data_IF_279754320669
#
_entry.id   IF_279754320669
#
_cell.length_a   1.000
_cell.length_b   1.000
_cell.length_c   1.000
_cell.angle_alpha   90.00
_cell.angle_beta   90.00
_cell.angle_gamma   90.00
#
_symmetry.space_group_name_H-M   'P 1'
#
loop_
_entity.id
_entity.type
_entity.pdbx_description
1 polymer ?
#
# COMPACT_ATOMS: atom_id res chain seq x y z
N UNK A 1 -64.25 16.85 0.37
CA UNK A 1 -63.11 16.43 1.64
C UNK A 1 -62.17 15.08 0.54
N UNK A 2 -61.82 15.56 -0.35
CA UNK A 2 -60.68 14.31 -1.13
C UNK A 2 -59.64 15.06 -2.05
N UNK A 3 -59.76 16.30 -2.06
CA UNK A 3 -58.63 17.04 -2.94
C UNK A 3 -57.11 17.26 -1.55
N UNK A 4 -57.72 17.81 -0.66
CA UNK A 4 -56.28 17.81 0.33
C UNK A 4 -55.59 16.51 0.95
N UNK A 5 -55.94 15.23 0.97
CA UNK A 5 -55.08 13.94 1.28
C UNK A 5 -53.70 13.70 0.13
N UNK A 6 -54.52 14.16 -1.35
CA UNK A 6 -53.90 14.03 -2.41
C UNK A 6 -52.22 14.70 -2.10
N UNK A 7 -52.53 16.19 -1.89
CA UNK A 7 -51.27 16.96 -1.82
C UNK A 7 -50.11 16.30 -0.61
N UNK A 8 -51.06 16.14 0.56
CA UNK A 8 -50.04 15.61 1.72
C UNK A 8 -49.27 14.30 0.74
N UNK A 9 -49.83 13.40 0.68
CA UNK A 9 -49.35 11.87 -0.06
C UNK A 9 -47.88 11.83 -0.94
N UNK A 10 -48.43 13.27 -1.68
CA UNK A 10 -47.12 13.92 -2.87
C UNK A 10 -46.11 14.19 -2.42
N UNK A 11 -46.07 15.14 -1.00
CA UNK A 11 -45.09 15.75 0.23
C UNK A 11 -44.05 14.36 0.66
N UNK A 12 -44.48 13.83 1.16
CA UNK A 12 -44.21 12.61 1.67
C UNK A 12 -43.40 11.54 1.09
N UNK A 13 -43.67 11.84 -0.19
CA UNK A 13 -43.08 10.54 -1.43
C UNK A 13 -41.77 11.03 -1.47
N UNK A 14 -41.60 12.89 -1.82
CA UNK A 14 -40.42 13.55 -2.39
C UNK A 14 -39.14 13.19 -1.14
N UNK A 15 -39.69 13.58 -0.26
CA UNK A 15 -38.82 13.26 1.41
C UNK A 15 -38.21 12.52 1.36
N UNK A 16 -38.97 11.06 0.83
CA UNK A 16 -38.36 10.02 1.18
C UNK A 16 -37.58 9.40 0.08
N UNK A 17 -37.97 9.59 -1.08
CA UNK A 17 -36.53 9.78 -2.41
C UNK A 17 -35.74 10.97 -2.18
N UNK A 18 -35.48 11.66 -1.09
CA UNK A 18 -34.29 12.52 -1.20
C UNK A 18 -33.25 11.96 0.04
N UNK A 19 -33.96 11.24 0.85
CA UNK A 19 -33.65 10.68 2.16
C UNK A 19 -32.91 8.99 1.91
N UNK A 20 -33.40 8.65 0.71
CA UNK A 20 -32.42 7.52 0.02
C UNK A 20 -31.79 7.69 -1.25
N UNK A 21 -31.74 9.13 -1.64
CA UNK A 21 -30.58 9.16 -2.43
C UNK A 21 -28.93 9.52 -1.87
N UNK A 22 -29.19 9.73 -0.55
CA UNK A 22 -28.02 10.30 0.25
C UNK A 22 -27.23 9.10 0.89
N UNK A 23 -27.63 7.82 0.59
CA UNK A 23 -27.35 6.79 1.96
C UNK A 23 -26.32 6.05 0.31
N UNK A 24 -26.16 5.89 -0.95
CA UNK A 24 -25.44 5.30 -1.68
C UNK A 24 -23.71 6.68 -1.91
N UNK A 25 -23.53 7.24 -0.78
CA UNK A 25 -21.98 7.57 -0.59
C UNK A 25 -20.87 6.03 -0.02
N UNK A 26 -20.85 5.57 -1.06
CA UNK A 26 -19.99 4.46 -0.54
C UNK A 26 -18.84 5.96 -0.14
N UNK A 27 -18.30 5.93 0.73
CA UNK A 27 -17.30 6.45 1.49
C UNK A 27 -16.45 5.92 0.61
N UNK A 28 -15.57 6.20 -0.92
CA UNK A 28 -14.84 5.80 -1.80
C UNK A 28 -13.55 6.17 -0.95
N UNK A 29 -13.25 5.51 -0.32
CA UNK A 29 -12.02 5.61 0.42
C UNK A 29 -10.62 6.23 -0.31
N UNK A 30 -10.31 7.14 -0.22
CA UNK A 30 -9.41 7.96 -1.39
C UNK A 30 -8.62 7.57 -1.25
N UNK A 31 -7.72 6.76 -1.18
CA UNK A 31 -6.46 6.30 -0.97
C UNK A 31 -5.73 6.36 -2.21
N UNK A 32 -4.28 6.40 -2.57
CA UNK A 32 -3.58 6.82 -3.53
C UNK A 32 -3.84 8.08 -4.15
N UNK A 33 -3.90 9.25 -3.05
CA UNK A 33 -3.82 10.54 -2.96
C UNK A 33 -3.03 11.14 -2.17
N UNK A 34 -2.53 12.03 -2.24
CA UNK A 34 -1.19 13.59 -1.65
C UNK A 34 -2.51 13.44 -0.80
N UNK A 35 -1.99 13.95 0.72
CA UNK A 35 -3.12 14.18 1.86
C UNK A 35 -2.28 15.10 2.39
N UNK A 36 -3.41 16.65 2.37
CA UNK A 36 -3.24 17.95 2.56
C UNK A 36 -3.12 18.08 4.33
N UNK A 37 -3.76 17.20 5.06
CA UNK A 37 -4.11 16.69 6.33
C UNK A 37 -3.54 15.92 7.19
N UNK A 38 -2.80 16.00 8.35
CA UNK A 38 -2.47 14.51 9.08
C UNK A 38 -3.43 13.41 9.47
N UNK A 39 -4.70 13.52 9.54
CA UNK A 39 -5.76 13.35 10.48
C UNK A 39 -6.37 12.25 9.28
N UNK A 40 -6.76 12.92 7.96
CA UNK A 40 -7.34 12.14 7.17
C UNK A 40 -6.21 11.47 6.74
N UNK A 41 -4.76 11.20 6.45
CA UNK A 41 -3.71 10.41 6.09
C UNK A 41 -3.75 9.21 7.23
N UNK A 42 -4.23 9.35 8.43
CA UNK A 42 -3.90 8.20 9.38
C UNK A 42 -5.38 7.86 9.85
N UNK A 43 -6.81 8.35 9.29
CA UNK A 43 -7.83 8.12 9.27
C UNK A 43 -8.20 6.89 8.34
N UNK A 44 -7.59 7.14 7.07
CA UNK A 44 -7.69 6.32 5.66
C UNK A 44 -6.42 5.53 5.80
N UNK A 45 -6.02 5.12 6.24
CA UNK A 45 -4.55 4.12 6.45
C UNK A 45 -5.35 3.25 7.81
N UNK A 46 -6.17 3.97 9.03
CA UNK A 46 -6.71 3.50 10.17
C UNK A 46 -7.57 2.05 8.93
N UNK A 47 -8.54 2.60 8.68
CA UNK A 47 -9.07 2.33 7.62
C UNK A 47 -9.05 0.84 6.78
N UNK A 48 -7.83 1.13 6.18
CA UNK A 48 -7.16 0.07 5.28
C UNK A 48 -6.26 -0.69 6.23
N UNK A 49 -5.66 -0.92 7.31
CA UNK A 49 -5.25 -1.73 8.49
C UNK A 49 -6.46 -2.25 9.09
N UNK A 50 -7.09 -1.84 9.23
CA UNK A 50 -8.87 -2.89 9.68
C UNK A 50 -9.07 -3.69 8.99
N UNK A 51 -9.56 -3.28 7.35
CA UNK A 51 -9.78 -3.76 6.36
C UNK A 51 -8.95 -5.22 6.30
N UNK A 52 -7.52 -5.31 6.36
CA UNK A 52 -6.91 -6.34 5.99
C UNK A 52 -6.90 -7.03 7.32
N UNK A 53 -6.32 -6.60 8.59
CA UNK A 53 -6.45 -7.34 9.67
C UNK A 53 -7.78 -7.88 9.17
N UNK A 54 -9.42 -7.24 9.03
CA UNK A 54 -10.44 -8.35 9.12
C UNK A 54 -10.57 -9.63 7.96
N UNK A 55 -9.39 -9.42 6.56
CA UNK A 55 -9.05 -10.27 5.95
C UNK A 55 -8.30 -11.37 6.58
N UNK A 56 -7.24 -11.09 7.52
CA UNK A 56 -6.13 -12.29 7.84
C UNK A 56 -7.04 -12.84 8.91
N UNK A 57 -8.12 -12.39 10.05
CA UNK A 57 -8.33 -12.99 10.70
C UNK A 57 -9.99 -14.03 10.10
N UNK A 58 -10.33 -13.63 8.68
CA UNK A 58 -11.04 -14.63 8.26
C UNK A 58 -10.32 -15.33 7.84
N UNK A 59 -9.43 -15.61 7.29
CA UNK A 59 -8.85 -16.68 7.01
C UNK A 59 -7.95 -17.43 8.13
N UNK A 60 -7.43 -16.51 9.43
CA UNK A 60 -7.21 -17.71 10.94
C UNK A 60 -7.41 -16.84 11.79
N UNK A 61 -8.56 -17.34 12.05
CA UNK A 61 -9.55 -16.11 13.08
C UNK A 61 -8.71 -16.46 14.54
N UNK A 62 -7.66 -17.42 15.16
CA UNK A 62 -7.01 -17.48 16.53
C UNK A 62 -5.37 -16.62 16.16
N UNK A 63 -5.02 -15.80 14.81
CA UNK A 63 -4.23 -15.15 14.80
C UNK A 63 -4.53 -13.93 15.29
N UNK A 64 -3.74 -13.50 16.14
CA UNK A 64 -3.81 -12.12 16.84
C UNK A 64 -2.86 -10.97 16.29
N UNK A 65 -3.84 -10.56 15.01
CA UNK A 65 -3.24 -9.53 14.34
C UNK A 65 -3.66 -8.28 14.28
N UNK A 66 -2.64 -7.58 15.44
CA UNK A 66 -2.99 -6.22 16.38
C UNK A 66 -2.23 -5.36 15.57
N UNK A 67 -1.95 -4.07 14.54
CA UNK A 67 -1.40 -3.56 13.92
C UNK A 67 -1.64 -1.91 14.06
N UNK A 68 -1.06 -1.06 14.77
CA UNK A 68 -1.22 0.34 14.61
C UNK A 68 -1.21 0.68 13.83
N UNK A 69 -1.46 2.19 13.58
CA UNK A 69 -1.23 2.86 12.22
C UNK A 69 -0.96 4.14 12.58
N UNK A 70 0.41 4.75 12.55
CA UNK A 70 0.58 6.48 12.77
C UNK A 70 1.24 7.05 11.58
N UNK A 71 0.77 8.56 11.46
CA UNK A 71 2.29 9.33 11.05
C UNK A 71 3.64 9.30 11.86
N UNK A 72 4.38 9.03 10.71
CA UNK A 72 5.98 9.44 11.25
C UNK A 72 6.76 8.96 10.07
N UNK A 73 6.77 10.26 9.41
CA UNK A 73 7.80 10.42 7.88
C UNK A 73 9.38 10.53 7.51
N UNK A 74 9.99 10.72 9.03
CA UNK A 74 11.23 10.80 9.30
C UNK A 74 11.94 10.61 10.10
N UNK A 75 13.12 9.71 10.10
CA UNK A 75 13.94 10.05 8.58
C UNK A 75 13.33 9.03 7.52
N UNK A 76 12.31 8.20 7.96
CA UNK A 76 11.81 7.09 7.30
C UNK A 76 11.31 7.52 6.46
N UNK A 77 10.35 6.67 5.61
CA UNK A 77 9.23 6.63 4.34
C UNK A 77 8.10 5.81 5.55
N UNK A 78 7.59 5.34 4.14
CA UNK A 78 6.43 4.37 4.78
C UNK A 78 7.36 3.13 5.38
N UNK A 79 6.81 2.50 6.57
CA UNK A 79 7.87 1.11 7.06
C UNK A 79 6.84 0.36 8.04
N UNK A 80 7.24 -0.70 8.55
CA UNK A 80 6.39 -1.68 9.76
C UNK A 80 7.45 -1.61 10.54
N UNK A 81 7.39 -1.55 11.68
CA UNK A 81 8.42 -1.45 12.90
C UNK A 81 7.46 -2.46 14.17
N UNK A 82 8.29 -2.79 14.44
CA UNK A 82 7.93 -4.24 15.05
C UNK A 82 8.96 -4.99 16.62
N UNK A 83 9.55 -4.02 17.26
CA UNK A 83 9.97 -4.05 18.48
C UNK A 83 9.71 -3.71 19.58
N UNK A 84 10.13 -4.06 20.39
CA UNK A 84 9.87 -3.74 22.39
C UNK A 84 8.16 -4.41 22.08
N UNK A 85 7.50 -5.05 21.75
CA UNK A 85 6.68 -5.09 21.88
C UNK A 85 5.31 -4.47 20.75
N UNK A 86 5.00 -3.67 20.55
CA UNK A 86 4.81 -2.23 19.32
C UNK A 86 4.64 -2.90 18.23
N UNK A 87 3.86 -3.23 17.59
CA UNK A 87 3.82 -3.59 16.24
C UNK A 87 3.13 -2.19 15.25
N UNK A 88 4.06 -1.42 14.54
CA UNK A 88 2.78 -0.43 13.80
C UNK A 88 3.28 0.04 12.22
N UNK A 89 2.53 0.08 11.42
CA UNK A 89 2.83 1.04 10.47
C UNK A 89 2.89 2.17 10.32
N UNK A 90 3.96 2.91 9.86
CA UNK A 90 4.17 4.08 9.69
C UNK A 90 4.37 4.78 8.52
N UNK A 91 3.08 5.50 8.38
CA UNK A 91 2.53 6.87 7.09
C UNK A 91 3.85 8.17 7.07
N UNK A 92 3.67 7.73 5.96
CA UNK A 92 4.89 9.38 5.87
C UNK A 92 3.68 10.04 4.69
N UNK A 93 3.95 11.36 5.40
CA UNK A 93 3.03 12.65 4.86
C UNK A 93 4.16 13.14 3.69
N UNK A 94 3.82 14.11 2.32
CA UNK A 94 5.03 14.80 1.57
C UNK A 94 5.76 16.10 2.27
N UNK A 95 4.50 17.17 2.53
CA UNK A 95 5.24 17.73 3.13
C UNK A 95 6.35 17.70 3.90
N UNK A 96 5.99 16.56 4.70
CA UNK A 96 7.34 16.02 5.83
C UNK A 96 8.55 15.40 5.66
N UNK A 97 8.18 15.26 4.04
CA UNK A 97 9.73 14.46 3.72
C UNK A 97 10.57 15.09 3.49
N UNK A 98 11.90 14.56 3.73
CA UNK A 98 13.43 15.53 3.67
C UNK A 98 13.42 15.87 2.30
N UNK A 99 14.51 16.90 2.20
CA UNK A 99 14.84 17.40 1.05
C UNK A 99 15.49 16.68 0.06
N UNK A 100 16.99 15.73 0.66
CA UNK A 100 17.27 14.84 -0.11
C UNK A 100 16.61 13.41 -0.62
N UNK A 101 15.38 13.16 0.03
CA UNK A 101 14.53 11.94 -0.29
C UNK A 101 13.77 12.99 -1.51
N UNK A 102 13.25 14.49 -1.14
CA UNK A 102 12.35 14.68 -2.33
C UNK A 102 13.50 14.86 -3.86
N UNK A 103 14.60 15.00 -3.64
CA UNK A 103 15.21 15.09 -4.80
C UNK A 103 15.33 13.83 -5.21
N UNK A 104 15.92 12.79 -4.91
CA UNK A 104 15.56 11.53 -5.04
C UNK A 104 14.21 11.03 -6.01
N UNK A 105 12.98 11.57 -5.74
CA UNK A 105 11.87 11.21 -6.43
C UNK A 105 11.52 11.67 -7.23
N UNK A 106 12.61 13.39 -7.21
CA UNK A 106 12.39 13.81 -8.56
C UNK A 106 13.29 14.04 -9.89
N UNK A 107 14.42 13.32 -9.32
CA UNK A 107 15.51 12.67 -9.84
C UNK A 107 14.89 11.57 -11.11
N UNK A 108 14.13 10.41 -10.49
CA UNK A 108 13.99 9.30 -10.57
C UNK A 108 12.62 9.24 -11.47
N UNK A 109 11.72 10.22 -11.18
CA UNK A 109 10.76 10.45 -11.86
C UNK A 109 10.65 11.54 -13.21
N UNK A 110 11.33 12.07 -12.93
CA UNK A 110 12.27 13.11 -14.03
C UNK A 110 11.73 14.81 -13.98
N UNK A 111 10.88 15.07 -12.96
CA UNK A 111 10.23 16.25 -12.80
C UNK A 111 9.77 16.24 -10.75
N UNK A 112 9.47 17.42 -10.52
CA UNK A 112 8.79 17.42 -9.30
C UNK A 112 7.48 17.23 -9.01
N UNK A 113 6.75 17.85 -10.28
CA UNK A 113 5.29 16.57 -10.43
C UNK A 113 5.65 15.11 -10.29
N UNK A 114 6.05 15.25 -11.09
CA UNK A 114 6.58 13.30 -11.08
C UNK A 114 6.92 12.67 -10.03
N UNK A 115 7.58 13.73 -9.08
CA UNK A 115 8.11 12.86 -7.79
C UNK A 115 6.89 13.13 -7.28
N UNK A 116 6.06 14.04 -6.98
CA UNK A 116 5.30 14.19 -5.90
C UNK A 116 3.80 12.61 -6.61
N UNK A 117 3.95 12.72 -7.59
CA UNK A 117 3.00 11.13 -8.25
C UNK A 117 3.10 10.09 -7.82
N UNK A 118 4.58 10.05 -7.93
CA UNK A 118 5.48 8.76 -7.46
C UNK A 118 5.21 8.59 -6.31
N UNK A 119 5.16 9.26 -4.90
CA UNK A 119 4.65 9.51 -3.89
C UNK A 119 3.59 8.68 -3.43
N UNK A 120 2.76 9.42 -4.21
CA UNK A 120 1.30 9.42 -4.17
C UNK A 120 1.05 8.06 -4.58
N UNK A 121 1.05 7.25 -5.56
CA UNK A 121 1.07 6.56 -6.24
C UNK A 121 1.90 4.82 -5.06
N UNK A 122 2.76 5.07 -4.63
CA UNK A 122 3.80 4.02 -3.91
C UNK A 122 3.43 4.38 -1.97
N UNK A 123 3.37 5.45 -1.62
CA UNK A 123 3.95 5.84 -0.12
C UNK A 123 2.59 5.97 0.43
N UNK A 124 1.37 6.73 -0.42
CA UNK A 124 0.15 6.69 0.01
C UNK A 124 -0.92 6.13 -1.06
N UNK A 125 -0.29 5.33 -1.24
CA UNK A 125 -1.08 4.18 -2.35
C UNK A 125 -0.38 3.01 -1.74
N UNK A 126 0.29 2.19 -2.71
CA UNK A 126 0.72 0.96 -2.50
C UNK A 126 1.13 0.04 -1.70
N UNK A 127 2.08 0.77 -0.71
CA UNK A 127 2.94 -0.03 0.12
C UNK A 127 2.51 -0.06 1.65
N UNK A 128 1.20 0.53 1.57
CA UNK A 128 0.63 0.13 3.12
C UNK A 128 0.52 -1.23 3.47
N UNK A 129 -0.68 -1.91 2.61
CA UNK A 129 -0.37 -3.68 2.54
C UNK A 129 0.63 -4.25 2.49
N UNK A 130 1.98 -3.89 1.79
CA UNK A 130 3.14 -4.52 1.94
C UNK A 130 3.65 -4.25 3.48
N UNK A 131 3.44 -3.34 4.02
CA UNK A 131 4.12 -3.32 5.17
C UNK A 131 3.35 -4.07 6.22
N UNK A 132 1.97 -4.23 6.15
CA UNK A 132 1.06 -5.20 6.90
C UNK A 132 1.90 -6.62 6.59
N UNK A 133 2.07 -6.91 5.10
CA UNK A 133 2.83 -7.96 4.73
C UNK A 133 3.89 -8.40 5.62
N UNK A 134 4.67 -7.53 5.87
CA UNK A 134 5.68 -7.48 6.94
C UNK A 134 5.62 -7.56 8.29
N UNK A 135 4.18 -6.83 8.48
CA UNK A 135 3.97 -6.95 9.68
C UNK A 135 3.64 -8.89 10.03
N UNK A 136 2.68 -9.66 9.43
CA UNK A 136 2.21 -10.60 9.07
C UNK A 136 3.28 -11.44 9.46
N UNK A 137 4.01 -11.75 8.90
CA UNK A 137 5.76 -12.36 8.47
C UNK A 137 5.97 -12.18 9.65
N UNK A 138 6.13 -11.36 10.77
CA UNK A 138 6.84 -10.90 11.59
C UNK A 138 5.81 -11.54 12.87
N UNK A 139 4.55 -11.83 12.71
CA UNK A 139 3.99 -12.35 13.55
C UNK A 139 3.82 -13.74 13.36
N UNK A 140 4.05 -14.44 12.13
CA UNK A 140 4.24 -15.73 12.26
C UNK A 140 5.59 -16.45 12.21
N UNK A 141 6.29 -15.58 11.52
CA UNK A 141 8.13 -16.02 11.36
C UNK A 141 9.09 -15.48 12.81
N UNK A 142 8.62 -14.64 13.62
CA UNK A 142 9.48 -13.84 14.17
C UNK A 142 10.11 -12.48 13.49
N UNK A 143 10.71 -11.85 14.29
CA UNK A 143 11.12 -10.62 13.31
C UNK A 143 12.59 -10.70 12.80
N UNK A 144 12.46 -10.93 11.35
CA UNK A 144 13.22 -10.87 10.49
C UNK A 144 14.05 -9.84 10.17
N UNK A 145 15.29 -9.66 9.82
CA UNK A 145 16.46 -8.46 9.46
C UNK A 145 16.17 -8.11 8.18
N UNK A 146 14.91 -8.50 7.39
CA UNK A 146 15.53 -7.53 5.69
C UNK A 146 16.01 -8.85 4.67
N UNK A 147 14.96 -9.01 3.76
CA UNK A 147 15.62 -9.87 2.63
C UNK A 147 15.18 -9.51 1.54
N UNK A 148 15.56 -10.37 0.37
CA UNK A 148 15.06 -10.05 -1.04
C UNK A 148 13.49 -10.63 -0.66
N UNK A 149 13.48 -11.97 -0.66
CA UNK A 149 12.61 -12.61 -0.10
C UNK A 149 11.41 -12.33 0.95
N UNK A 150 11.94 -11.74 2.00
CA UNK A 150 11.22 -10.99 2.72
C UNK A 150 10.30 -9.82 2.24
N UNK A 151 10.71 -9.12 1.06
CA UNK A 151 10.27 -7.83 0.37
C UNK A 151 9.46 -8.31 -0.55
N UNK A 152 9.83 -9.90 -1.13
CA UNK A 152 9.22 -10.48 -2.23
C UNK A 152 7.48 -10.90 -1.84
N UNK A 153 7.81 -11.23 -0.47
CA UNK A 153 6.69 -11.74 -0.10
C UNK A 153 5.97 -10.12 0.45
N UNK A 154 6.37 -9.70 0.75
CA UNK A 154 5.26 -8.58 1.07
C UNK A 154 5.07 -7.49 0.26
N UNK A 155 5.69 -7.65 -0.94
CA UNK A 155 4.96 -6.75 -2.32
C UNK A 155 3.80 -8.12 -3.12
N UNK A 156 4.33 -8.78 -2.90
CA UNK A 156 3.43 -9.77 -3.04
C UNK A 156 1.86 -9.70 -2.56
N UNK A 157 1.71 -9.79 -1.40
CA UNK A 157 0.47 -10.26 -0.44
C UNK A 157 0.02 -8.40 -0.75
N UNK A 158 1.05 -7.33 -0.92
CA UNK A 158 0.84 -5.74 -1.27
C UNK A 158 -0.63 -5.97 -2.89
N UNK A 159 0.15 -6.71 -3.22
CA UNK A 159 -0.27 -6.76 -4.46
C UNK A 159 -1.29 -7.45 -4.85
N UNK A 160 -1.74 -8.75 -4.26
CA UNK A 160 -2.54 -9.26 -4.30
C UNK A 160 -3.80 -8.51 -3.48
N UNK A 161 -3.50 -7.95 -1.98
CA UNK A 161 -4.85 -7.24 -1.57
C UNK A 161 -5.27 -6.18 -2.15
N UNK A 162 -4.76 -5.37 -3.06
CA UNK A 162 -5.04 -4.47 -4.18
C UNK A 162 -5.90 -5.02 -4.76
N UNK A 163 -5.92 -5.80 -5.27
CA UNK A 163 -6.62 -6.85 -6.34
C UNK A 163 -7.90 -6.80 -6.19
N UNK A 164 -8.15 -7.49 -4.78
CA UNK A 164 -8.98 -7.93 -4.05
C UNK A 164 -9.58 -6.98 -3.95
N UNK A 165 -9.10 -5.78 -3.27
CA UNK A 165 -10.16 -4.39 -3.14
C UNK A 165 -10.52 -3.79 -4.88
N UNK A 166 -10.05 -4.28 -5.65
CA UNK A 166 -10.70 -4.04 -6.88
C UNK A 166 -9.75 -2.91 -7.58
N UNK A 167 -8.64 -2.45 -7.08
CA UNK A 167 -8.10 -0.90 -7.00
C UNK A 167 -7.44 -1.79 -8.43
N UNK A 168 -7.58 -1.99 -9.62
CA UNK A 168 -6.84 -2.31 -10.82
C UNK A 168 -6.49 -1.35 -11.68
N UNK A 169 -7.38 -0.23 -11.57
CA UNK A 169 -6.51 0.75 -11.78
C UNK A 169 -5.81 1.78 -11.25
N UNK A 170 -5.44 1.83 -9.99
CA UNK A 170 -4.45 2.27 -9.30
C UNK A 170 -3.07 1.80 -9.50
N UNK A 171 -3.64 0.36 -9.44
CA UNK A 171 -2.36 -0.77 -9.69
C UNK A 171 -1.45 -0.71 -11.05
N UNK A 172 -2.13 -0.41 -12.15
CA UNK A 172 -2.00 0.10 -13.73
C UNK A 172 -1.03 1.10 -13.35
N UNK A 173 -1.68 2.27 -13.04
CA UNK A 173 -1.27 3.79 -12.68
C UNK A 173 0.57 3.06 -11.95
N UNK A 174 0.62 2.29 -10.95
CA UNK A 174 1.49 1.89 -10.70
C UNK A 174 2.35 1.08 -11.15
N UNK A 175 2.03 0.28 -12.14
CA UNK A 175 2.68 -0.27 -13.45
C UNK A 175 3.75 0.61 -14.13
N UNK A 176 2.74 1.13 -14.74
CA UNK A 176 3.11 2.07 -15.69
C UNK A 176 4.17 2.89 -15.54
N UNK A 177 3.92 3.48 -13.83
CA UNK A 177 4.74 4.90 -13.35
C UNK A 177 6.42 3.27 -13.02
N UNK A 178 6.57 2.81 -11.80
CA UNK A 178 7.50 1.54 -12.11
C UNK A 178 8.44 1.18 -13.08
N UNK A 179 7.66 0.79 -14.48
CA UNK A 179 7.93 0.33 -15.72
C UNK A 179 9.25 1.38 -16.17
N UNK A 180 8.91 3.29 -16.02
CA UNK A 180 9.55 4.49 -16.70
C UNK A 180 10.83 4.35 -15.74
N UNK A 181 9.95 4.79 -14.55
CA UNK A 181 11.79 4.57 -13.37
C UNK A 181 12.43 3.89 -13.65
N UNK A 182 11.60 2.30 -13.53
CA UNK A 182 12.97 1.39 -13.48
C UNK A 182 14.19 1.09 -14.60
N UNK A 183 13.50 1.83 -15.59
CA UNK A 183 14.64 2.13 -16.79
C UNK A 183 15.32 3.02 -17.01
N UNK A 184 15.12 3.83 -16.09
CA UNK A 184 16.23 4.80 -16.14
C UNK A 184 17.27 4.51 -14.56
N UNK A 185 16.74 3.58 -13.63
CA UNK A 185 17.48 3.33 -12.92
C UNK A 185 18.97 2.73 -13.12
N UNK A 186 20.25 3.26 -12.43
CA UNK A 186 21.16 2.50 -12.79
C UNK A 186 21.34 0.82 -11.94
N UNK A 187 21.72 0.03 -13.14
CA UNK A 187 21.47 -1.09 -12.49
C UNK A 187 22.82 -1.67 -11.75
N UNK A 188 22.34 -2.19 -10.55
CA UNK A 188 23.38 -2.41 -9.61
C UNK A 188 23.72 -3.70 -9.51
N UNK A 189 23.47 -4.72 -10.20
CA UNK A 189 23.55 -6.25 -10.54
C UNK A 189 25.09 -6.64 -11.76
N UNK A 190 25.93 -6.96 -10.63
CA UNK A 190 27.17 -7.56 -11.47
C UNK A 190 26.57 -8.60 -12.40
N UNK A 191 27.54 -8.05 -13.73
CA UNK A 191 27.63 -8.97 -14.98
C UNK A 191 27.77 -10.81 -14.25
N UNK A 192 26.52 -11.45 -14.77
CA UNK A 192 26.75 -13.28 -14.03
C UNK A 192 25.91 -12.88 -13.19
N UNK A 193 25.60 -12.11 -12.51
CA UNK A 193 24.34 -12.52 -10.93
C UNK A 193 22.94 -11.91 -11.31
N UNK A 194 21.90 -13.03 -10.53
CA UNK A 194 20.96 -12.34 -10.52
C UNK A 194 20.22 -11.21 -9.79
N UNK A 195 19.35 -10.68 -9.46
CA UNK A 195 18.52 -9.64 -8.75
C UNK A 195 18.46 -10.06 -7.47
N UNK A 196 18.17 -11.70 -7.42
CA UNK A 196 17.80 -12.20 -5.77
C UNK A 196 19.15 -12.55 -5.79
N UNK A 197 20.11 -13.12 -5.91
CA UNK A 197 21.42 -13.38 -5.20
C UNK A 197 21.99 -12.48 -5.09
N UNK A 198 22.26 -10.95 -5.67
CA UNK A 198 22.73 -9.72 -5.44
C UNK A 198 22.05 -9.38 -4.03
N UNK A 199 20.80 -9.22 -4.01
CA UNK A 199 19.95 -8.45 -2.97
C UNK A 199 20.17 -9.92 -2.03
N UNK A 200 20.12 -10.76 -1.85
CA UNK A 200 20.15 -11.81 -0.65
C UNK A 200 21.73 -11.65 -0.26
N UNK A 201 22.78 -11.42 -0.84
CA UNK A 201 24.19 -11.42 -0.33
C UNK A 201 24.55 -10.04 -0.16
N UNK A 202 24.10 -9.40 -0.10
CA UNK A 202 23.99 -7.57 -0.11
C UNK A 202 23.06 -6.68 0.48
N UNK A 203 22.06 -7.42 1.06
CA UNK A 203 20.87 -6.56 1.33
C UNK A 203 20.59 -5.24 2.14
N UNK A 204 21.21 -5.82 3.81
CA UNK A 204 21.67 -4.61 4.29
C UNK A 204 22.33 -3.34 3.62
N UNK A 205 23.31 -3.39 2.95
CA UNK A 205 24.10 -2.33 2.13
C UNK A 205 22.92 -1.53 1.05
N UNK A 206 22.46 -2.44 0.41
CA UNK A 206 21.71 -2.10 -0.48
C UNK A 206 20.35 -1.24 -0.46
N UNK A 207 19.81 -1.73 0.98
CA UNK A 207 18.75 -1.15 1.42
C UNK A 207 19.12 0.29 1.75
N UNK A 208 20.09 0.53 2.40
CA UNK A 208 20.71 2.02 2.74
C UNK A 208 21.13 2.84 1.33
N UNK A 209 20.94 2.66 -0.07
CA UNK A 209 21.09 3.53 -1.40
C UNK A 209 19.83 3.29 -1.90
N UNK A 210 18.99 4.67 -2.20
CA UNK A 210 17.71 4.12 -2.54
C UNK A 210 17.29 4.17 -4.01
N UNK A 211 18.32 4.23 -4.70
CA UNK A 211 18.99 4.47 -6.19
C UNK A 211 18.79 3.05 -6.46
N UNK A 212 19.62 1.92 -5.42
CA UNK A 212 19.84 0.15 -5.61
C UNK A 212 18.51 -0.21 -4.73
N UNK A 213 18.02 0.08 -3.68
CA UNK A 213 16.75 -0.36 -3.38
C UNK A 213 15.68 -0.23 -3.94
N UNK A 214 15.21 0.89 -4.63
CA UNK A 214 14.49 0.99 -5.53
C UNK A 214 14.61 0.62 -6.93
N UNK A 215 15.55 0.10 -7.57
CA UNK A 215 15.93 -0.70 -7.97
C UNK A 215 15.37 -2.44 -7.78
N UNK A 216 15.15 -2.67 -6.81
CA UNK A 216 14.81 -3.93 -6.33
C UNK A 216 13.73 -3.94 -6.68
N UNK A 217 12.83 -3.19 -5.83
CA UNK A 217 11.42 -2.47 -5.71
C UNK A 217 10.10 -2.71 -6.49
N UNK A 218 11.05 -1.79 -7.73
CA UNK A 218 10.51 -1.32 -8.89
C UNK A 218 9.97 -2.93 -10.19
N UNK A 219 11.20 -3.48 -9.66
CA UNK A 219 11.39 -4.68 -10.16
C UNK A 219 10.32 -5.72 -10.28
N UNK A 220 10.35 -6.49 -8.77
CA UNK A 220 9.43 -6.55 -8.10
C UNK A 220 8.02 -6.76 -8.65
N UNK A 221 8.07 -5.35 -8.10
CA UNK A 221 6.66 -4.91 -8.41
C UNK A 221 5.80 -4.92 -9.93
N UNK A 222 6.65 -4.75 -10.78
CA UNK A 222 6.63 -4.98 -12.12
C UNK A 222 6.24 -6.43 -12.27
N UNK A 223 7.21 -7.56 -11.95
CA UNK A 223 6.96 -8.74 -11.81
C UNK A 223 6.13 -9.35 -11.52
N UNK A 224 5.32 -8.83 -10.32
CA UNK A 224 4.24 -9.77 -9.93
C UNK A 224 2.90 -8.85 -10.50
N UNK A 225 3.33 -7.72 -10.95
CA UNK A 225 1.69 -7.51 -11.34
C UNK A 225 1.66 -8.22 -13.02
N UNK A 226 2.90 -8.57 -13.60
CA UNK A 226 2.87 -9.29 -14.90
C UNK A 226 2.43 -10.80 -14.78
N UNK A 227 2.81 -11.65 -13.19
CA UNK A 227 2.18 -12.62 -12.90
C UNK A 227 1.21 -12.89 -13.19
N UNK A 228 0.89 -13.60 -13.71
CA UNK A 228 -0.80 -14.49 -14.33
C UNK A 228 -0.77 -15.66 -13.70
N UNK A 229 0.11 -16.40 -13.05
CA UNK A 229 0.25 -17.56 -12.24
C UNK A 229 -0.35 -17.69 -10.98
N UNK A 230 0.34 -16.01 -10.25
CA UNK A 230 -0.27 -15.97 -9.04
C UNK A 230 -1.72 -16.35 -8.06
N UNK A 231 -2.00 -16.89 -7.39
CA UNK A 231 -3.32 -17.48 -6.44
C UNK A 231 -4.23 -16.00 -6.38
N UNK A 232 -5.15 -16.09 -6.00
CA UNK A 232 -6.04 -14.62 -5.42
C UNK A 232 -5.41 -14.87 -3.76
N UNK A 233 -5.45 -13.32 -3.36
CA UNK A 233 -5.51 -13.24 -2.07
C UNK A 233 -5.90 -14.02 -0.78
N UNK A 234 -6.77 -14.51 -1.04
CA UNK A 234 -7.44 -15.14 0.07
C UNK A 234 -6.23 -16.38 0.00
N UNK A 235 -6.13 -17.42 -1.16
CA UNK A 235 -5.59 -18.60 -1.38
C UNK A 235 -4.56 -18.57 -1.25
N UNK A 236 -3.58 -17.44 -1.31
CA UNK A 236 -1.96 -17.35 -0.93
C UNK A 236 -1.71 -17.31 0.18
N UNK A 237 -2.97 -16.17 1.33
CA UNK A 237 -1.85 -16.52 2.63
C UNK A 237 -2.83 -17.79 3.19
N UNK A 238 -3.50 -17.95 2.52
CA UNK A 238 -4.20 -19.62 3.50
C UNK A 238 -2.90 -20.41 2.95
N UNK A 239 -2.64 -20.18 1.95
CA UNK A 239 -1.20 -21.49 1.83
C UNK A 239 0.03 -20.66 2.73
N UNK A 240 0.43 -19.77 2.82
CA UNK A 240 1.11 -19.38 3.74
C UNK A 240 0.93 -19.78 5.22
N UNK A 241 -0.43 -19.04 5.67
CA UNK A 241 -0.38 -19.58 6.71
C UNK A 241 -0.49 -21.31 7.91
N UNK A 242 -0.37 -21.94 7.02
CA UNK A 242 -1.19 -23.49 6.80
C UNK A 242 0.63 -24.05 7.64
#
# INVERSE_FOLDING_TARGET
MHLHKLAFMKISILILVFALSFQLASAQNQWFKLYEDSASLVNDGKAITAAFTKDIQKIKPTLTFNINTRLNTTPYLIFYWGENGERTANLPKWDQVIEPQKQFFYQVAGSEAAGKDMFRLFFNGFYLPHELGHALEHITKGNLKGSYQEEYFANTVGMLWWKKQGKSKELKDCYEFAKKVWAKLPNPIPAGSTIEEFFTANYQKASEDPFVYGYMQFKQFIQLYEDKSLPDFDTYIKLYLK
#
